data_IF_319096666075
#
_entry.id   IF_319096666075
#
_cell.length_a   1.000
_cell.length_b   1.000
_cell.length_c   1.000
_cell.angle_alpha   90.00
_cell.angle_beta   90.00
_cell.angle_gamma   90.00
#
_symmetry.space_group_name_H-M   'P 1'
#
loop_
_entity.id
_entity.type
_entity.pdbx_description
1 polymer ?
#
# COMPACT_ATOMS: atom_id res chain seq x y z
N UNK A 1 31.42 5.30 -3.74
CA UNK A 1 29.85 5.39 -3.94
C UNK A 1 29.42 4.83 -2.64
N UNK A 2 29.25 5.14 -1.51
CA UNK A 2 28.42 4.29 -0.32
C UNK A 2 26.86 4.80 -1.03
N UNK A 3 26.32 2.95 -1.67
CA UNK A 3 24.93 3.00 -1.34
C UNK A 3 24.57 3.54 -0.18
N UNK A 4 23.53 4.58 0.47
CA UNK A 4 22.51 4.63 1.38
C UNK A 4 21.90 3.32 1.30
N UNK A 5 21.56 2.09 1.88
CA UNK A 5 21.00 0.91 2.04
C UNK A 5 19.57 1.52 2.93
N UNK A 6 18.79 2.80 2.84
CA UNK A 6 17.85 3.00 4.04
C UNK A 6 17.51 1.34 4.24
N UNK A 7 17.60 2.29 5.89
CA UNK A 7 16.64 0.86 6.57
C UNK A 7 15.56 0.81 6.02
N UNK A 8 14.59 -0.38 5.47
CA UNK A 8 13.47 -0.43 4.99
C UNK A 8 12.47 -0.71 6.01
N UNK A 9 11.98 1.03 6.53
CA UNK A 9 10.97 1.39 7.88
C UNK A 9 9.75 0.29 6.92
N UNK A 10 9.03 -0.31 6.01
CA UNK A 10 8.24 -0.89 5.77
C UNK A 10 8.47 -2.34 5.29
N UNK A 11 8.15 -3.53 5.89
CA UNK A 11 7.77 -4.61 5.99
C UNK A 11 6.00 -5.40 5.12
N UNK A 12 6.38 -5.70 4.40
CA UNK A 12 4.93 -6.88 4.10
C UNK A 12 4.81 -8.04 3.96
N UNK A 13 3.48 -8.36 4.97
CA UNK A 13 3.35 -9.72 5.64
C UNK A 13 3.00 -10.46 4.65
N UNK A 14 2.35 -11.43 5.00
CA UNK A 14 2.25 -12.62 4.19
C UNK A 14 0.86 -12.13 2.98
N UNK A 15 1.11 -12.89 1.96
CA UNK A 15 -0.05 -12.10 0.89
C UNK A 15 -0.63 -13.48 0.42
N UNK A 16 -2.10 -13.33 0.12
CA UNK A 16 -2.90 -14.10 -0.37
C UNK A 16 -3.20 -14.23 -1.85
N UNK A 17 -3.84 -15.12 -2.46
CA UNK A 17 -3.67 -15.54 -4.23
C UNK A 17 -4.78 -16.22 -4.05
N UNK A 18 -6.16 -15.53 -4.99
CA UNK A 18 -6.76 -16.44 -5.42
C UNK A 18 -6.96 -17.36 -6.29
N UNK A 19 -7.28 -18.55 -6.14
CA UNK A 19 -7.39 -19.87 -7.23
C UNK A 19 -7.52 -19.54 -8.74
N UNK A 20 -8.81 -18.10 -8.85
CA UNK A 20 -9.09 -17.37 -10.02
C UNK A 20 -8.00 -16.97 -10.94
N UNK A 21 -6.80 -16.28 -9.88
CA UNK A 21 -5.50 -15.61 -10.76
C UNK A 21 -5.27 -17.04 -11.66
N UNK A 22 -5.05 -18.24 -11.47
CA UNK A 22 -4.33 -19.20 -12.26
C UNK A 22 -5.21 -19.06 -13.45
N UNK A 23 -6.71 -18.87 -13.66
CA UNK A 23 -7.69 -18.89 -14.27
C UNK A 23 -7.34 -17.56 -15.56
N UNK A 24 -7.01 -16.57 -14.88
CA UNK A 24 -6.78 -15.17 -15.38
C UNK A 24 -5.48 -15.12 -15.81
N UNK A 25 -4.99 -14.04 -17.19
CA UNK A 25 -3.73 -13.68 -17.71
C UNK A 25 -3.52 -12.97 -17.10
N UNK A 26 -2.06 -12.60 -16.48
CA UNK A 26 -1.79 -11.24 -15.67
C UNK A 26 -2.10 -10.30 -15.84
N UNK A 27 -2.47 -9.69 -14.89
CA UNK A 27 -2.89 -8.26 -15.05
C UNK A 27 -2.23 -7.36 -16.26
N UNK A 28 -2.57 -6.24 -17.00
CA UNK A 28 -1.94 -5.67 -17.89
C UNK A 28 -2.35 -4.01 -17.94
N UNK A 29 -3.23 -3.73 -17.42
CA UNK A 29 -4.11 -2.30 -17.08
C UNK A 29 -4.65 -1.92 -16.02
N UNK A 30 -3.99 -1.66 -15.04
CA UNK A 30 -4.55 -1.09 -13.64
C UNK A 30 -5.01 0.25 -13.71
N UNK A 31 -5.71 0.35 -12.63
CA UNK A 31 -6.23 1.76 -11.74
C UNK A 31 -5.70 1.31 -10.63
N UNK A 32 -4.37 2.59 -10.32
CA UNK A 32 -4.08 2.46 -8.88
C UNK A 32 -4.78 3.53 -7.77
N UNK A 33 -5.77 3.01 -6.75
CA UNK A 33 -6.57 3.59 -6.13
C UNK A 33 -6.16 3.76 -4.67
N UNK A 34 -5.28 5.10 -4.50
CA UNK A 34 -5.22 5.13 -2.89
C UNK A 34 -6.42 5.87 -2.13
N UNK A 35 -7.04 4.84 -0.85
CA UNK A 35 -7.93 5.53 0.30
C UNK A 35 -7.10 5.67 1.35
N UNK A 36 -6.79 6.75 1.72
CA UNK A 36 -5.71 7.35 2.50
C UNK A 36 -6.13 8.86 3.11
N UNK A 37 -6.28 9.57 4.30
CA UNK A 37 -6.54 10.58 4.79
C UNK A 37 -6.12 11.81 4.11
N UNK A 38 -4.95 11.86 3.81
CA UNK A 38 -4.16 12.65 2.86
C UNK A 38 -4.17 12.48 1.57
N UNK A 39 -4.80 13.93 0.70
CA UNK A 39 -5.12 14.17 -1.09
C UNK A 39 -3.57 14.34 -1.25
N UNK A 40 -2.53 15.01 -0.80
CA UNK A 40 -1.63 14.88 -0.88
C UNK A 40 -0.14 13.43 -1.00
N UNK A 41 -0.43 12.64 0.21
CA UNK A 41 -0.61 11.54 0.19
C UNK A 41 -1.21 10.25 -0.72
N UNK A 42 -2.17 10.32 -0.63
CA UNK A 42 -3.00 9.66 -1.78
C UNK A 42 -1.97 9.48 -3.36
N UNK A 43 -2.14 11.46 -3.63
CA UNK A 43 -1.73 11.48 -5.22
C UNK A 43 -0.29 11.56 -4.90
N UNK A 44 0.55 10.83 -4.06
CA UNK A 44 1.58 10.59 -4.29
C UNK A 44 1.87 8.84 -4.04
N UNK A 45 1.13 8.75 -3.55
CA UNK A 45 1.08 6.97 -3.67
C UNK A 45 0.64 6.13 -4.86
N UNK A 46 -0.33 6.80 -5.14
CA UNK A 46 -0.71 6.38 -6.41
C UNK A 46 -0.05 6.52 -7.98
N UNK A 47 0.72 7.42 -7.65
CA UNK A 47 2.47 7.98 -8.34
C UNK A 47 3.31 7.40 -8.06
N UNK A 48 3.51 7.11 -7.12
CA UNK A 48 4.87 5.88 -7.21
C UNK A 48 4.33 4.61 -7.26
N UNK A 49 3.38 4.00 -6.84
CA UNK A 49 2.68 2.51 -7.23
C UNK A 49 2.51 2.53 -8.41
N UNK A 50 2.01 3.81 -9.67
CA UNK A 50 1.80 3.57 -10.62
C UNK A 50 3.03 3.81 -11.92
N UNK A 51 4.39 4.32 -11.45
CA UNK A 51 5.13 4.36 -11.91
C UNK A 51 5.85 2.62 -11.87
N UNK A 52 5.89 2.43 -10.39
CA UNK A 52 6.85 1.17 -10.28
C UNK A 52 6.11 -0.05 -10.90
N UNK A 53 4.99 0.20 -10.95
CA UNK A 53 4.11 -1.01 -11.94
C UNK A 53 4.38 -0.87 -13.22
N UNK A 54 4.10 0.22 -13.82
CA UNK A 54 5.10 0.60 -15.10
C UNK A 54 6.61 -0.18 -15.41
N UNK A 55 7.25 0.40 -14.60
CA UNK A 55 8.38 -0.19 -14.63
C UNK A 55 8.36 -1.96 -14.97
N UNK A 56 7.49 -2.73 -14.17
CA UNK A 56 6.85 -4.25 -14.66
C UNK A 56 6.38 -4.26 -15.57
N UNK A 57 6.20 -3.50 -16.53
CA UNK A 57 5.41 -3.58 -17.59
C UNK A 57 4.02 -3.81 -17.68
N UNK A 58 2.91 -2.61 -16.75
CA UNK A 58 1.64 -2.93 -16.65
C UNK A 58 0.94 -1.27 -16.91
N UNK A 59 0.37 -1.35 -17.80
CA UNK A 59 -0.10 0.17 -17.68
C UNK A 59 -1.21 0.55 -16.77
N UNK A 60 -0.22 0.89 -15.75
CA UNK A 60 -0.98 1.60 -14.79
C UNK A 60 -0.91 3.32 -14.83
N UNK A 61 -2.42 3.50 -14.30
CA UNK A 61 -3.24 4.73 -13.92
C UNK A 61 -3.47 5.20 -12.59
N UNK A 62 -3.08 6.25 -11.81
CA UNK A 62 -3.74 6.96 -11.06
C UNK A 62 -4.81 7.14 -10.85
N UNK A 63 -6.13 6.73 -10.14
CA UNK A 63 -7.42 7.10 -9.92
C UNK A 63 -7.41 8.82 -9.95
N UNK A 64 -6.72 9.60 -9.06
CA UNK A 64 -6.95 11.03 -9.41
C UNK A 64 -6.59 11.40 -10.95
N UNK A 65 -6.22 10.76 -11.76
CA UNK A 65 -5.89 11.02 -13.04
C UNK A 65 -7.70 10.72 -14.56
N UNK A 66 -7.94 9.87 -13.36
CA UNK A 66 -9.89 9.69 -14.39
C UNK A 66 -10.73 9.79 -13.18
N UNK A 67 -10.72 10.52 -12.47
CA UNK A 67 -11.47 10.92 -11.32
C UNK A 67 -11.48 12.57 -12.01
N UNK A 68 -12.79 13.55 -11.35
CA UNK A 68 -12.62 14.55 -11.18
C UNK A 68 -12.19 15.11 -10.05
N UNK A 69 -11.40 16.16 -10.04
CA UNK A 69 -10.75 17.01 -8.92
C UNK A 69 -11.70 16.88 -7.98
N UNK A 70 -11.35 16.47 -6.70
CA UNK A 70 -11.69 16.26 -5.58
C UNK A 70 -12.52 15.16 -5.09
N UNK A 71 -12.89 14.44 -6.43
CA UNK A 71 -13.77 13.53 -6.03
C UNK A 71 -12.97 12.64 -5.22
N UNK A 72 -13.78 12.00 -4.57
CA UNK A 72 -13.30 10.62 -3.09
C UNK A 72 -13.49 9.12 -4.65
N UNK A 73 -12.45 8.29 -4.36
CA UNK A 73 -12.67 7.46 -5.17
C UNK A 73 -13.08 6.14 -4.23
N UNK A 74 -14.40 6.52 -4.28
CA UNK A 74 -15.68 5.24 -3.96
C UNK A 74 -16.16 4.67 -4.72
N UNK A 75 -16.59 3.57 -4.61
CA UNK A 75 -16.56 2.00 -5.71
C UNK A 75 -17.17 2.61 -6.70
N UNK A 76 -18.33 3.53 -6.80
CA UNK A 76 -19.25 3.89 -8.33
C UNK A 76 -18.71 4.59 -9.35
N UNK A 77 -17.72 5.31 -8.18
CA UNK A 77 -17.22 6.85 -9.00
C UNK A 77 -15.88 6.10 -9.80
N UNK A 78 -15.39 5.21 -9.24
CA UNK A 78 -14.32 3.96 -9.93
C UNK A 78 -14.87 3.05 -11.09
N UNK A 79 -16.01 2.55 -10.67
CA UNK A 79 -16.41 1.86 -11.56
C UNK A 79 -16.69 2.61 -13.18
N UNK A 80 -17.48 3.89 -12.40
CA UNK A 80 -17.62 4.43 -13.77
C UNK A 80 -16.95 5.16 -14.70
N UNK A 81 -15.75 5.32 -14.24
CA UNK A 81 -14.33 5.94 -14.22
C UNK A 81 -13.97 5.41 -15.81
N UNK A 82 -14.05 3.67 -14.81
CA UNK A 82 -13.76 2.69 -16.15
C UNK A 82 -13.63 2.15 -17.10
N UNK A 83 -15.33 2.33 -16.98
CA UNK A 83 -15.87 1.38 -17.36
C UNK A 83 -15.84 1.58 -18.87
N UNK A 84 -15.43 0.54 -19.95
CA UNK A 84 -14.94 0.66 -21.29
C UNK A 84 -13.75 0.72 -21.73
N UNK A 85 -12.88 1.47 -20.75
CA UNK A 85 -11.83 1.68 -20.87
C UNK A 85 -10.64 0.60 -21.25
N UNK A 86 -11.27 -0.83 -21.26
CA UNK A 86 -10.50 -2.42 -21.22
C UNK A 86 -8.98 -2.07 -19.62
N UNK A 87 -9.42 -1.79 -18.84
CA UNK A 87 -8.92 -2.15 -17.50
C UNK A 87 -9.05 -3.36 -16.85
N UNK A 88 -8.11 -4.25 -16.56
CA UNK A 88 -8.04 -5.50 -15.85
C UNK A 88 -7.83 -5.69 -14.50
N UNK A 89 -7.46 -4.52 -14.01
CA UNK A 89 -6.95 -4.42 -12.37
C UNK A 89 -7.56 -3.05 -12.07
N UNK A 90 -8.02 -3.58 -10.55
CA UNK A 90 -8.21 -2.25 -9.98
C UNK A 90 -7.37 -2.65 -8.87
N UNK A 91 -6.16 -1.74 -8.56
CA UNK A 91 -5.01 -1.86 -7.07
C UNK A 91 -6.40 -0.88 -6.54
N UNK A 92 -6.16 -1.44 -5.04
CA UNK A 92 -6.48 -0.43 -3.65
C UNK A 92 -5.09 -0.69 -2.91
N UNK A 93 -4.88 0.39 -2.70
CA UNK A 93 -4.10 0.45 -0.79
C UNK A 93 -4.72 1.09 -0.19
N UNK A 94 -5.37 0.77 0.77
CA UNK A 94 -6.20 1.52 1.62
C UNK A 94 -5.20 1.49 3.08
N UNK A 95 -5.63 2.72 4.20
CA UNK A 95 -4.91 3.15 5.20
C UNK A 95 -5.79 2.30 6.17
N UNK A 96 -5.33 1.39 6.55
CA UNK A 96 -5.71 0.36 8.09
C UNK A 96 -5.89 0.86 8.83
N UNK A 97 -5.06 2.22 9.75
CA UNK A 97 -4.48 2.76 11.13
C UNK A 97 -3.53 2.55 11.39
N UNK A 98 -3.21 3.15 12.44
CA UNK A 98 -1.69 3.47 13.94
C UNK A 98 -2.14 1.99 14.64
N UNK A 99 -1.15 1.77 14.91
CA UNK A 99 -0.56 0.90 16.40
C UNK A 99 0.17 1.58 16.64
N UNK A 100 -0.12 1.55 17.96
CA UNK A 100 1.37 1.83 19.14
C UNK A 100 1.39 0.85 19.58
N UNK A 101 3.06 0.82 20.07
CA UNK A 101 3.70 -0.34 21.10
C UNK A 101 4.37 0.49 21.88
N UNK A 102 4.12 -0.12 23.25
CA UNK A 102 4.37 0.84 24.45
C UNK A 102 5.89 -0.46 24.82
N UNK A 103 7.07 0.31 24.80
CA UNK A 103 8.01 -0.10 25.23
C UNK A 103 8.39 -0.27 26.27
N UNK A 104 8.84 -1.02 27.43
CA UNK A 104 9.12 -0.52 28.52
C UNK A 104 10.82 -0.50 28.39
N UNK A 105 10.83 0.30 29.57
CA UNK A 105 12.23 0.83 29.74
C UNK A 105 12.86 -0.65 30.60
N UNK A 106 14.21 -1.42 30.02
CA UNK A 106 14.49 -2.75 31.09
C UNK A 106 15.31 -2.05 31.85
N UNK A 107 15.87 -0.56 31.62
CA UNK A 107 16.29 -0.29 33.11
C UNK A 107 15.76 0.72 34.09
N UNK A 108 14.39 0.17 34.45
CA UNK A 108 13.76 1.27 35.25
C UNK A 108 13.54 0.13 36.81
N UNK A 109 13.58 0.94 37.89
CA UNK A 109 13.15 0.09 38.76
C UNK A 109 12.19 0.26 39.77
N UNK A 110 11.93 -0.15 40.60
CA UNK A 110 10.46 -0.23 41.34
C UNK A 110 10.54 1.21 41.97
N UNK A 111 11.71 1.64 42.54
CA UNK A 111 11.43 2.91 42.66
C UNK A 111 11.10 4.14 42.07
N UNK A 112 12.10 3.99 40.74
CA UNK A 112 11.47 5.23 39.76
C UNK A 112 10.04 5.28 39.14
N UNK A 113 9.82 3.88 38.72
CA UNK A 113 7.70 4.25 38.69
C UNK A 113 7.00 4.84 39.60
N UNK A 114 6.85 5.04 40.50
CA UNK A 114 6.68 5.37 41.86
C UNK A 114 6.89 6.73 41.85
N UNK A 115 8.38 6.98 42.01
CA UNK A 115 8.95 8.65 41.67
C UNK A 115 8.46 9.65 40.94
N UNK A 116 7.86 8.83 39.80
CA UNK A 116 8.21 9.96 38.41
C UNK A 116 6.42 10.35 37.78
N UNK A 117 6.05 11.53 38.04
CA UNK A 117 4.97 11.96 37.55
C UNK A 117 4.82 12.24 35.90
N UNK A 118 5.27 10.66 35.08
CA UNK A 118 5.76 11.00 33.78
C UNK A 118 5.78 9.66 33.52
N UNK A 119 5.12 9.30 32.03
CA UNK A 119 5.83 7.91 31.12
C UNK A 119 7.25 8.21 30.97
N UNK A 120 8.01 7.43 31.44
CA UNK A 120 9.17 7.39 31.05
C UNK A 120 9.61 6.18 29.76
N UNK A 121 8.73 5.18 29.17
CA UNK A 121 8.63 4.27 28.34
C UNK A 121 8.40 5.04 26.78
N UNK A 122 9.40 4.35 26.04
CA UNK A 122 9.42 4.66 24.67
C UNK A 122 7.83 4.44 23.83
N UNK A 123 7.08 4.76 23.23
CA UNK A 123 5.75 4.35 22.29
C UNK A 123 6.28 4.27 20.68
N UNK A 124 6.50 3.25 20.02
CA UNK A 124 6.64 2.84 18.72
C UNK A 124 5.22 2.98 17.84
N UNK A 125 5.05 3.88 16.47
CA UNK A 125 3.91 3.67 15.81
C UNK A 125 4.16 3.60 14.44
N UNK A 126 3.47 2.00 14.41
CA UNK A 126 3.37 1.55 12.85
C UNK A 126 2.11 1.67 12.26
N UNK A 127 2.26 2.50 11.23
CA UNK A 127 1.41 2.10 10.12
C UNK A 127 1.11 1.22 9.10
N UNK A 128 -0.35 0.76 9.47
CA UNK A 128 -0.96 -0.11 8.41
C UNK A 128 -1.31 0.03 7.71
N UNK A 129 -1.13 -0.51 6.22
CA UNK A 129 -1.84 -0.52 5.16
C UNK A 129 -2.59 -2.21 5.12
N UNK A 130 -3.61 -1.68 4.10
CA UNK A 130 -4.19 -3.49 3.56
C UNK A 130 -4.15 -3.01 2.05
N UNK A 131 -3.93 -3.62 0.78
CA UNK A 131 -3.15 -3.51 -0.56
C UNK A 131 -4.00 -4.67 -0.80
N UNK A 132 -4.93 -4.66 -1.90
CA UNK A 132 -5.92 -5.47 -2.83
C UNK A 132 -5.96 -5.12 -3.93
N UNK A 133 -5.36 -6.50 -4.84
CA UNK A 133 -5.88 -6.69 -6.21
C UNK A 133 -7.51 -6.93 -6.79
N UNK A 134 -8.03 -6.48 -7.46
CA UNK A 134 -9.68 -6.94 -7.58
C UNK A 134 -9.69 -6.93 -8.92
N UNK A 135 -9.85 -8.02 -10.14
CA UNK A 135 -10.68 -8.02 -10.96
C UNK A 135 -11.51 -7.15 -11.77
N UNK A 136 -10.97 -6.01 -12.86
CA UNK A 136 -11.71 -5.16 -13.20
C UNK A 136 -12.78 -5.73 -14.51
N UNK A 137 -12.88 -7.20 -15.05
CA UNK A 137 -13.40 -7.40 -15.86
C UNK A 137 -14.72 -8.11 -15.50
N UNK A 138 -14.81 -8.77 -14.71
CA UNK A 138 -16.17 -9.58 -13.79
C UNK A 138 -16.74 -8.08 -13.09
N UNK A 139 -18.42 -8.80 -13.16
CA UNK A 139 -19.06 -7.28 -12.55
C UNK A 139 -19.08 -7.71 -11.26
N UNK A 140 -18.78 -8.83 -10.25
CA UNK A 140 -18.61 -8.88 -9.44
C UNK A 140 -17.59 -7.64 -8.41
N UNK A 141 -16.14 -7.41 -9.27
CA UNK A 141 -14.75 -6.91 -8.88
C UNK A 141 -14.19 -7.88 -8.02
N UNK A 142 -14.15 -9.29 -8.78
CA UNK A 142 -13.65 -10.38 -7.82
C UNK A 142 -12.38 -10.08 -7.02
N UNK A 143 -12.07 -9.82 -5.76
CA UNK A 143 -10.23 -10.09 -4.88
C UNK A 143 -9.55 -11.00 -5.69
N UNK A 144 -8.40 -10.90 -6.21
CA UNK A 144 -7.34 -11.66 -7.00
C UNK A 144 -6.10 -11.97 -6.34
N UNK A 145 -5.82 -10.70 -5.54
CA UNK A 145 -4.32 -10.67 -4.49
C UNK A 145 -4.80 -10.00 -3.57
N UNK A 146 -4.22 -10.30 -2.47
CA UNK A 146 -4.31 -8.99 -0.98
C UNK A 146 -2.68 -9.63 -0.13
N UNK A 147 -2.54 -8.71 0.67
CA UNK A 147 -1.42 -8.77 1.24
C UNK A 147 -1.55 -6.89 2.39
N UNK A 148 -0.51 -7.30 3.22
CA UNK A 148 -0.75 -6.24 4.40
C UNK A 148 1.26 -5.39 4.55
N UNK A 149 0.50 -4.20 4.73
CA UNK A 149 2.59 -3.81 5.04
C UNK A 149 2.12 -3.14 6.11
N UNK A 150 3.30 -2.91 6.51
CA UNK A 150 3.48 -2.31 8.24
C UNK A 150 4.77 -1.33 7.71
N UNK A 151 4.72 -0.33 8.41
CA UNK A 151 5.68 0.74 8.14
C UNK A 151 5.95 1.74 9.49
N UNK A 152 7.05 1.39 9.88
CA UNK A 152 7.42 2.28 11.01
C UNK A 152 7.88 3.48 10.84
N UNK A 153 6.82 4.81 11.74
CA UNK A 153 7.20 5.61 11.70
C UNK A 153 8.50 6.12 11.26
N UNK A 154 8.81 7.30 10.10
CA UNK A 154 9.00 8.13 10.32
C UNK A 154 8.35 9.47 10.73
N UNK A 155 8.41 10.67 10.87
CA UNK A 155 7.62 11.97 11.90
C UNK A 155 6.88 12.60 10.46
N UNK A 156 7.10 12.12 8.99
CA UNK A 156 6.69 12.39 7.81
C UNK A 156 6.45 11.00 7.01
N UNK A 157 5.39 10.56 6.65
CA UNK A 157 4.33 9.72 6.10
C UNK A 157 5.17 9.84 4.45
N UNK A 158 5.34 10.52 3.79
CA UNK A 158 5.09 11.46 2.53
C UNK A 158 6.80 10.77 2.07
N UNK A 159 8.21 10.42 2.89
CA UNK A 159 9.28 10.11 3.04
C UNK A 159 9.02 8.27 2.95
N UNK A 160 8.16 7.78 3.62
CA UNK A 160 8.46 6.57 3.31
C UNK A 160 7.66 5.79 2.05
N UNK A 161 6.76 7.05 1.47
CA UNK A 161 5.89 6.75 0.07
C UNK A 161 6.23 5.27 -0.87
N UNK A 162 8.12 6.09 -1.63
CA UNK A 162 8.68 6.10 -2.11
C UNK A 162 8.74 4.29 -2.22
N UNK A 163 9.37 3.77 -0.67
CA UNK A 163 9.55 2.88 -0.36
C UNK A 163 8.66 1.54 0.03
N UNK A 164 7.53 2.39 0.40
CA UNK A 164 5.76 1.33 0.56
C UNK A 164 6.05 1.09 -0.99
N UNK A 165 5.64 1.59 -1.40
CA UNK A 165 5.53 1.21 -3.18
C UNK A 165 6.40 -0.04 -3.49
N UNK A 166 7.43 0.98 -3.46
CA UNK A 166 8.43 -0.52 -3.82
C UNK A 166 8.23 -1.72 -3.44
N UNK A 167 7.94 -1.74 -2.02
CA UNK A 167 7.99 -3.43 -1.40
C UNK A 167 6.79 -3.91 -1.81
N UNK A 168 5.77 -3.11 -2.19
CA UNK A 168 4.39 -4.16 -2.46
C UNK A 168 4.43 -4.16 -4.23
N UNK A 169 5.15 -3.58 -5.12
CA UNK A 169 5.56 -3.80 -6.22
C UNK A 169 6.15 -5.46 -6.32
N UNK A 170 7.61 -5.03 -5.47
CA UNK A 170 8.37 -5.98 -5.44
C UNK A 170 7.79 -7.47 -5.00
N UNK A 171 6.47 -7.35 -3.99
CA UNK A 171 5.79 -8.28 -3.59
C UNK A 171 4.81 -8.85 -4.38
N UNK A 172 4.04 -8.07 -5.42
CA UNK A 172 3.47 -8.41 -6.67
C UNK A 172 4.33 -9.14 -7.54
N UNK A 173 5.33 -8.83 -7.59
CA UNK A 173 5.99 -9.75 -8.62
C UNK A 173 6.67 -11.11 -8.16
N UNK A 174 7.22 -11.13 -7.19
CA UNK A 174 7.65 -12.33 -6.34
C UNK A 174 6.22 -13.31 -6.65
N UNK A 175 4.94 -12.45 -6.39
CA UNK A 175 3.54 -13.53 -6.21
C UNK A 175 2.90 -13.78 -7.88
N UNK A 176 4.02 -13.54 -8.64
CA UNK A 176 3.76 -13.62 -10.03
C UNK A 176 2.09 -12.54 -10.44
N UNK A 177 1.95 -11.70 -9.87
CA UNK A 177 0.52 -10.86 -10.24
C UNK A 177 0.90 -10.12 -11.03
N UNK A 178 2.29 -9.24 -11.01
CA UNK A 178 2.92 -8.30 -12.26
C UNK A 178 3.78 -8.98 -12.53
N UNK A 179 4.75 -8.65 -13.74
CA UNK A 179 5.77 -9.68 -13.72
C UNK A 179 5.51 -10.62 -13.97
N UNK A 180 6.23 -11.67 -14.69
CA UNK A 180 6.90 -11.73 -15.86
C UNK A 180 6.06 -12.91 -16.92
N UNK A 181 5.94 -12.21 -18.08
CA UNK A 181 5.58 -12.97 -19.37
C UNK A 181 7.00 -12.78 -20.12
N UNK A 182 7.96 -13.94 -20.01
CA UNK A 182 9.00 -13.96 -20.58
C UNK A 182 8.84 -15.21 -21.13
#
# INVERSE_FOLDING_TARGET
MLLAAGCASTSVGKSWKSPALAQHPPVKKVVVVAVVPSEATRQQLEQELSAKLSAEGVQAVKSSDVLPAGAKPDKDSIRSAIQGQGYDGILVARFAGVHEDVNVNPAMSYYDYFGAYGSMDTVTEEARMQVSLFDARGENGQLLWSTNTKTYESSDVQKEVPGLADAIVKRMAKDDVVGSAS
#
